data_IF_098611165210
#
_entry.id   IF_098611165210
#
_cell.length_a   1.000
_cell.length_b   1.000
_cell.length_c   1.000
_cell.angle_alpha   90.00
_cell.angle_beta   90.00
_cell.angle_gamma   90.00
#
_symmetry.space_group_name_H-M   'P 1'
#
loop_
_entity.id
_entity.type
_entity.pdbx_description
1 polymer ?
#
# COMPACT_ATOMS: atom_id res chain seq x y z
N UNK A 1 52.48 0.47 -11.72
CA UNK A 1 52.23 1.51 -10.37
C UNK A 1 50.88 1.62 -10.55
N UNK A 2 49.94 0.91 -10.48
CA UNK A 2 48.55 0.97 -9.47
C UNK A 2 48.20 3.12 -9.77
N UNK A 3 47.31 3.10 -10.36
CA UNK A 3 45.82 2.91 -8.76
C UNK A 3 44.44 2.82 -9.85
N UNK A 4 43.68 1.35 -9.71
CA UNK A 4 42.45 1.59 -10.50
C UNK A 4 41.44 2.02 -8.85
N UNK A 5 40.91 3.67 -9.28
CA UNK A 5 40.39 4.24 -8.11
C UNK A 5 38.66 3.46 -8.19
N UNK A 6 38.59 2.36 -7.49
CA UNK A 6 37.22 1.22 -7.19
C UNK A 6 36.69 2.91 -6.57
N UNK A 7 35.15 3.26 -6.98
CA UNK A 7 34.79 4.00 -6.59
C UNK A 7 33.32 3.18 -5.86
N UNK A 8 33.56 2.94 -5.18
CA UNK A 8 32.55 1.70 -4.35
C UNK A 8 31.38 3.02 -3.75
N UNK A 9 30.21 2.62 -4.91
CA UNK A 9 29.03 3.55 -4.50
C UNK A 9 28.41 2.75 -3.29
N UNK A 10 28.49 2.65 -2.36
CA UNK A 10 27.90 2.49 -1.21
C UNK A 10 26.54 3.12 -0.94
N UNK A 11 25.55 2.43 -1.91
CA UNK A 11 23.87 3.16 -1.83
C UNK A 11 23.76 1.85 -0.36
N UNK A 12 24.13 2.22 0.55
CA UNK A 12 23.17 2.08 2.09
C UNK A 12 21.84 2.04 1.59
N UNK A 13 21.16 0.65 1.05
CA UNK A 13 19.68 0.49 1.25
C UNK A 13 19.50 0.54 2.19
N UNK A 14 19.21 1.74 2.91
CA UNK A 14 18.09 1.99 4.15
C UNK A 14 17.11 1.37 4.39
N UNK A 15 17.27 -0.15 4.63
CA UNK A 15 15.73 -0.89 4.58
C UNK A 15 14.70 -0.39 5.67
N UNK A 16 14.48 1.30 5.57
CA UNK A 16 13.49 1.41 6.17
C UNK A 16 11.93 0.72 5.40
N UNK A 17 11.48 -0.28 5.97
CA UNK A 17 10.46 -0.82 5.32
C UNK A 17 9.24 0.23 5.15
N UNK A 18 9.22 1.45 4.69
CA UNK A 18 8.04 1.88 4.32
C UNK A 18 6.60 1.06 3.92
N UNK A 19 5.63 1.04 4.70
CA UNK A 19 4.66 0.24 4.21
C UNK A 19 4.43 1.47 2.77
N UNK A 20 4.81 0.67 1.99
CA UNK A 20 4.30 1.10 0.21
C UNK A 20 3.16 0.14 -0.17
N UNK A 21 2.04 0.60 -0.27
CA UNK A 21 0.91 0.35 -0.80
C UNK A 21 1.01 -0.09 -2.33
N UNK A 22 0.62 -1.19 -2.76
CA UNK A 22 1.03 -1.72 -4.42
C UNK A 22 -0.27 -1.57 -4.81
N UNK A 23 -0.46 -0.83 -5.52
CA UNK A 23 -2.01 -1.24 -6.35
C UNK A 23 -2.00 -1.91 -7.14
N UNK A 24 -1.50 -2.10 -8.15
CA UNK A 24 -1.01 -3.66 -8.93
C UNK A 24 -1.38 -4.87 -8.03
N UNK A 25 -0.73 -5.09 -7.21
CA UNK A 25 -0.58 -6.25 -5.81
C UNK A 25 -2.31 -6.40 -5.32
N UNK A 26 -2.56 -5.16 -5.44
CA UNK A 26 -4.30 -4.72 -4.37
C UNK A 26 -4.88 -6.17 -5.14
N UNK A 27 -4.80 -5.18 -6.76
CA UNK A 27 -6.21 -5.81 -7.80
C UNK A 27 -5.25 -6.98 -8.17
N UNK A 28 -4.20 -7.95 -7.94
CA UNK A 28 -4.07 -9.04 -8.70
C UNK A 28 -4.48 -9.98 -7.06
N UNK A 29 -4.95 -9.75 -6.01
CA UNK A 29 -5.06 -9.85 -5.04
C UNK A 29 -6.16 -11.35 -4.97
N UNK A 30 -6.33 -12.34 -4.93
CA UNK A 30 -7.44 -13.23 -5.15
C UNK A 30 -8.66 -13.46 -3.86
N UNK A 31 -7.91 -13.20 -2.73
CA UNK A 31 -8.81 -12.79 -1.91
C UNK A 31 -9.53 -11.36 -1.74
N UNK A 32 -9.26 -10.38 -2.13
CA UNK A 32 -9.64 -9.20 -2.45
C UNK A 32 -10.92 -9.32 -3.60
N UNK A 33 -10.21 -10.17 -4.65
CA UNK A 33 -11.15 -10.12 -5.88
C UNK A 33 -12.36 -11.01 -5.63
N UNK A 34 -11.93 -12.15 -4.45
CA UNK A 34 -13.58 -12.46 -4.02
C UNK A 34 -14.51 -11.87 -2.95
N UNK A 35 -13.74 -10.96 -2.10
CA UNK A 35 -14.72 -10.13 -1.58
C UNK A 35 -14.95 -8.53 -2.41
N UNK A 36 -14.30 -7.89 -2.93
CA UNK A 36 -15.16 -6.85 -3.95
C UNK A 36 -15.58 -7.58 -4.91
N UNK A 37 -14.58 -8.29 -6.11
CA UNK A 37 -15.21 -8.29 -6.98
C UNK A 37 -15.49 -7.12 -8.20
N UNK A 38 -16.19 -6.85 -8.48
CA UNK A 38 -16.61 -5.71 -9.71
C UNK A 38 -15.95 -4.11 -9.02
N UNK A 39 -16.13 -3.97 -7.28
CA UNK A 39 -16.04 -3.30 -6.97
C UNK A 39 -14.69 -2.77 -5.95
N UNK A 40 -13.55 -4.34 -6.74
CA UNK A 40 -12.02 -3.91 -5.82
C UNK A 40 -11.23 -2.89 -6.47
N UNK A 41 -11.53 -2.42 -7.84
CA UNK A 41 -10.75 -1.62 -8.48
C UNK A 41 -11.29 -0.34 -7.72
N UNK A 42 -12.31 0.27 -7.14
CA UNK A 42 -12.70 0.77 -6.31
C UNK A 42 -12.50 1.14 -4.94
N UNK A 43 -12.16 -0.27 -4.81
CA UNK A 43 -11.19 -0.40 -3.22
C UNK A 43 -9.80 -0.06 -3.26
N UNK A 44 -9.44 -0.24 -4.15
CA UNK A 44 -7.65 -0.33 -4.10
C UNK A 44 -7.27 1.09 -4.77
N UNK A 45 -8.55 2.03 -5.45
CA UNK A 45 -8.36 3.05 -5.69
C UNK A 45 -8.51 3.99 -4.31
N UNK A 46 -9.32 3.97 -3.48
CA UNK A 46 -9.71 4.42 -2.80
C UNK A 46 -8.55 4.61 -1.43
N UNK A 47 -7.72 3.24 -1.50
CA UNK A 47 -6.48 3.18 -0.32
C UNK A 47 -5.18 4.15 -0.84
N UNK A 48 -5.27 3.84 -2.25
CA UNK A 48 -4.28 4.60 -2.98
C UNK A 48 -4.53 6.07 -2.60
N UNK A 49 -5.85 7.09 -2.66
CA UNK A 49 -5.87 7.98 -2.67
C UNK A 49 -5.67 8.51 -1.17
N UNK A 50 -5.77 8.15 -0.20
CA UNK A 50 -5.43 7.54 1.20
C UNK A 50 -4.40 7.89 1.84
N UNK A 51 -3.64 7.28 1.02
CA UNK A 51 -1.71 7.22 1.25
C UNK A 51 -1.06 8.15 0.10
N UNK A 52 -1.77 8.61 -0.47
CA UNK A 52 -1.37 9.87 -1.66
C UNK A 52 -1.64 11.24 -0.86
N UNK A 53 -2.93 11.21 -0.66
CA UNK A 53 -2.81 12.56 0.70
C UNK A 53 -2.24 12.50 1.85
N UNK A 54 -2.03 11.60 2.24
CA UNK A 54 -1.20 11.27 3.87
C UNK A 54 0.27 11.86 3.31
N UNK A 55 0.90 10.89 2.36
CA UNK A 55 1.97 10.78 1.93
C UNK A 55 3.31 11.67 2.65
N UNK A 56 2.41 13.18 2.10
CA UNK A 56 3.35 14.35 2.11
C UNK A 56 3.41 14.71 3.70
N UNK A 57 1.84 14.16 4.62
CA UNK A 57 2.17 14.60 6.04
C UNK A 57 2.24 13.93 7.11
N UNK A 58 2.40 12.39 6.98
CA UNK A 58 2.81 12.02 7.82
C UNK A 58 3.91 10.60 7.43
N UNK A 59 4.33 10.01 8.24
CA UNK A 59 5.31 8.76 7.84
C UNK A 59 4.06 7.69 8.23
N UNK A 60 3.90 7.03 7.19
CA UNK A 60 3.48 5.91 6.72
C UNK A 60 3.64 4.43 7.38
N UNK A 61 2.84 4.30 8.16
CA UNK A 61 3.58 2.86 8.65
C UNK A 61 2.37 1.73 8.74
N UNK A 62 2.39 0.70 9.09
CA UNK A 62 1.40 -0.22 9.16
C UNK A 62 0.14 -0.38 9.65
N UNK A 63 -0.18 0.41 10.54
CA UNK A 63 -0.75 0.96 11.66
C UNK A 63 -2.03 1.82 10.59
N UNK A 64 -1.61 3.00 9.81
CA UNK A 64 -2.15 3.80 9.25
C UNK A 64 -2.67 2.97 7.91
N UNK A 65 -1.90 2.30 7.36
CA UNK A 65 -1.90 1.40 6.24
C UNK A 65 -3.53 0.57 6.53
N UNK A 66 -3.43 0.08 7.53
CA UNK A 66 -4.55 -0.99 8.10
C UNK A 66 -6.29 -0.17 8.37
N UNK A 67 -5.78 1.32 8.71
CA UNK A 67 -6.84 2.12 8.95
C UNK A 67 -7.32 2.36 7.83
N UNK A 68 -6.80 2.44 6.81
CA UNK A 68 -7.43 3.46 5.32
C UNK A 68 -7.65 2.00 4.15
N UNK A 69 -7.45 0.71 4.81
CA UNK A 69 -8.31 -0.44 3.94
C UNK A 69 -8.92 -0.48 5.09
N UNK A 70 -9.09 -0.61 5.81
CA UNK A 70 -10.97 -0.80 6.60
C UNK A 70 -11.35 0.94 6.54
N UNK A 71 -11.37 1.62 6.25
CA UNK A 71 -12.12 2.93 5.58
C UNK A 71 -12.61 2.70 4.48
N UNK A 72 -12.02 2.15 3.50
CA UNK A 72 -12.72 1.97 2.20
C UNK A 72 -13.44 0.86 2.30
N UNK A 73 -13.08 -0.12 3.26
CA UNK A 73 -13.91 -1.75 3.04
C UNK A 73 -15.25 -1.52 3.47
N UNK A 74 -15.54 -0.25 4.82
CA UNK A 74 -16.33 -0.13 4.86
C UNK A 74 -17.22 0.77 3.92
N UNK A 75 -16.81 1.40 2.83
CA UNK A 75 -17.60 2.10 1.26
C UNK A 75 -18.27 0.57 0.97
N UNK A 76 -17.24 -0.42 1.08
CA UNK A 76 -17.92 -1.80 -0.30
C UNK A 76 -18.06 -2.74 0.67
N UNK A 77 -17.74 -3.30 1.64
CA UNK A 77 -18.63 -4.10 2.52
C UNK A 77 -19.68 -3.38 3.26
N UNK A 78 -21.09 -3.50 2.81
CA UNK A 78 -21.92 -3.21 3.72
C UNK A 78 -21.77 -4.81 4.72
N UNK A 79 -21.32 -4.44 5.47
CA UNK A 79 -21.44 -5.86 6.44
C UNK A 79 -23.18 -5.70 6.85
N UNK A 80 -23.82 -6.56 5.99
CA UNK A 80 -25.13 -6.74 6.55
C UNK A 80 -25.31 -7.86 7.85
N UNK A 81 -24.99 -6.84 8.64
CA UNK A 81 -25.20 -7.30 10.26
C UNK A 81 -26.62 -7.38 10.49
N UNK A 82 -27.84 -8.19 9.60
CA UNK A 82 -28.60 -9.25 10.14
C UNK A 82 -28.06 -10.03 10.08
N UNK A 83 -27.80 -10.84 10.97
CA UNK A 83 -27.66 -12.42 11.59
C UNK A 83 -28.89 -12.21 12.14
#
# INVERSE_FOLDING_TARGET
MKKIVYSIVIFTASCTNHATFDKDACVADKELQTIYKDSLQSYCNCVEEHIQQTADTIHMNDSILEAYKQSCANEFTTLDTNF
#
